data_IF_480270790900
#
_entry.id   IF_480270790900
#
_cell.length_a   1.000
_cell.length_b   1.000
_cell.length_c   1.000
_cell.angle_alpha   90.00
_cell.angle_beta   90.00
_cell.angle_gamma   90.00
#
_symmetry.space_group_name_H-M   'P 1'
#
loop_
_entity.id
_entity.type
_entity.pdbx_description
1 polymer ?
#
# COMPACT_ATOMS: atom_id res chain seq x y z
N UNK A 1 42.20 10.69 3.80
CA UNK A 1 42.65 9.83 4.58
C UNK A 1 41.41 8.51 4.10
N UNK A 2 40.46 8.67 4.04
CA UNK A 2 39.39 7.58 3.47
C UNK A 2 40.13 6.97 2.33
N UNK A 3 39.71 7.72 0.97
CA UNK A 3 40.56 7.08 -0.63
C UNK A 3 41.46 6.06 -0.62
N UNK A 4 42.38 6.12 0.31
CA UNK A 4 44.00 5.95 0.38
C UNK A 4 43.92 4.22 1.07
N UNK A 5 42.91 4.11 1.78
CA UNK A 5 42.81 2.91 3.02
C UNK A 5 42.12 2.07 1.84
N UNK A 6 40.57 2.18 1.00
CA UNK A 6 40.17 1.29 0.25
C UNK A 6 41.44 0.61 -0.69
N UNK A 7 42.43 1.96 -1.38
CA UNK A 7 43.20 1.17 -2.51
C UNK A 7 44.32 0.02 -1.98
N UNK A 8 44.28 0.45 -0.02
CA UNK A 8 45.70 -0.44 -0.48
C UNK A 8 45.29 -2.27 0.32
N UNK A 9 43.98 -1.67 0.79
CA UNK A 9 43.32 -3.47 0.57
C UNK A 9 43.01 -3.77 -0.37
N UNK A 10 42.63 -3.11 -1.51
CA UNK A 10 42.32 -3.71 -2.59
C UNK A 10 43.49 -4.30 -3.85
N UNK A 11 44.47 -4.05 -3.47
CA UNK A 11 45.76 -4.46 -4.17
C UNK A 11 46.28 -6.17 -3.07
N UNK A 12 46.02 -6.16 -1.94
CA UNK A 12 46.47 -7.40 -0.95
C UNK A 12 46.18 -8.39 -1.23
N UNK A 13 44.75 -8.65 -2.25
CA UNK A 13 43.93 -9.94 -2.68
C UNK A 13 43.90 -9.46 -4.37
N UNK A 14 44.88 -8.82 -5.30
CA UNK A 14 45.00 -8.75 -6.49
C UNK A 14 43.39 -8.05 -6.80
N UNK A 15 42.70 -7.80 -6.22
CA UNK A 15 40.99 -7.94 -6.67
C UNK A 15 40.80 -5.65 -6.55
N UNK A 16 41.32 -5.40 -7.71
CA UNK A 16 41.55 -3.61 -7.96
C UNK A 16 39.81 -3.40 -7.87
N UNK A 17 38.41 -3.71 -7.53
CA UNK A 17 37.02 -3.22 -7.69
C UNK A 17 36.67 -4.32 -6.88
N UNK A 18 35.64 -4.08 -5.98
CA UNK A 18 34.86 -4.90 -5.09
C UNK A 18 33.68 -4.77 -6.04
N UNK A 19 33.68 -6.26 -6.76
CA UNK A 19 31.98 -6.29 -8.11
C UNK A 19 31.35 -7.81 -7.44
N UNK A 20 30.85 -8.06 -6.47
CA UNK A 20 30.49 -9.45 -6.41
C UNK A 20 29.89 -10.07 -7.77
N UNK A 21 30.32 -10.92 -8.15
CA UNK A 21 29.29 -11.55 -9.59
C UNK A 21 27.82 -12.06 -9.08
N UNK A 22 26.77 -11.18 -9.31
CA UNK A 22 25.44 -11.82 -8.55
C UNK A 22 24.68 -12.81 -9.92
N UNK A 23 25.35 -13.57 -10.85
CA UNK A 23 24.70 -14.39 -11.72
C UNK A 23 25.68 -15.46 -11.56
N UNK A 24 26.91 -15.41 -10.63
CA UNK A 24 27.15 -16.95 -10.12
C UNK A 24 26.62 -17.30 -8.62
N UNK A 25 27.06 -18.24 -8.83
CA UNK A 25 26.77 -19.18 -7.28
C UNK A 25 27.78 -18.26 -6.50
N UNK A 26 27.22 -18.33 -5.17
CA UNK A 26 27.26 -17.32 -3.80
C UNK A 26 28.98 -18.40 -3.25
N UNK A 27 28.72 -19.20 -3.25
CA UNK A 27 30.46 -20.20 -2.77
C UNK A 27 31.20 -19.84 -4.11
N UNK A 28 31.24 -19.44 -5.06
CA UNK A 28 32.07 -19.09 -6.16
C UNK A 28 33.37 -18.80 -5.71
N UNK A 29 34.59 -18.91 -6.13
CA UNK A 29 36.16 -18.64 -5.25
C UNK A 29 36.32 -17.10 -5.26
N UNK A 30 35.38 -16.53 -6.58
CA UNK A 30 35.45 -15.06 -6.55
C UNK A 30 34.56 -14.06 -5.24
N UNK A 31 33.37 -14.87 -5.59
CA UNK A 31 32.54 -14.15 -4.50
C UNK A 31 32.92 -14.41 -2.74
N UNK A 32 33.46 -15.47 -2.64
CA UNK A 32 34.03 -15.93 -1.48
C UNK A 32 35.62 -14.83 -1.06
N UNK A 33 35.96 -14.57 -1.97
CA UNK A 33 37.11 -13.92 -1.80
C UNK A 33 36.67 -12.27 -1.39
N UNK A 34 35.54 -11.63 -2.65
CA UNK A 34 34.70 -10.60 -2.21
C UNK A 34 33.68 -9.91 -0.96
N UNK A 35 33.83 -11.28 -0.51
CA UNK A 35 33.25 -11.90 0.96
C UNK A 35 33.98 -11.18 1.99
N UNK A 36 34.79 -12.21 1.78
CA UNK A 36 35.66 -12.01 3.03
C UNK A 36 37.20 -10.84 2.99
N UNK A 37 37.06 -9.93 2.10
CA UNK A 37 37.83 -8.98 2.00
C UNK A 37 36.37 -7.34 2.66
N UNK A 38 35.17 -7.92 1.73
CA UNK A 38 34.63 -6.24 2.94
C UNK A 38 33.96 -6.79 3.87
N UNK A 39 34.23 -7.75 4.75
CA UNK A 39 34.42 -8.22 6.20
C UNK A 39 35.63 -8.05 6.75
N UNK A 40 36.57 -8.03 5.95
CA UNK A 40 37.90 -7.77 6.77
C UNK A 40 37.85 -5.97 6.87
N UNK A 41 37.67 -5.74 5.65
CA UNK A 41 37.44 -3.78 5.48
C UNK A 41 36.54 -3.56 6.54
N UNK A 42 35.01 -4.16 6.91
CA UNK A 42 34.29 -3.19 7.71
C UNK A 42 34.64 -3.25 9.25
N UNK A 43 35.21 -4.47 9.52
CA UNK A 43 36.24 -4.82 10.79
C UNK A 43 37.06 -4.03 10.98
N UNK A 44 37.69 -3.73 9.88
CA UNK A 44 39.06 -2.30 10.17
C UNK A 44 38.57 -0.90 10.21
N UNK A 45 37.24 -0.76 9.77
CA UNK A 45 36.69 0.55 9.59
C UNK A 45 36.36 0.71 10.95
N UNK A 46 35.48 -0.42 11.77
CA UNK A 46 35.16 -0.36 12.89
C UNK A 46 36.18 0.26 13.96
N UNK A 47 36.99 -0.95 13.98
CA UNK A 47 38.33 -0.87 14.67
C UNK A 47 39.21 0.43 15.02
N UNK A 48 39.40 1.49 13.94
CA UNK A 48 39.44 3.02 13.18
C UNK A 48 38.46 3.37 13.90
N UNK A 49 37.38 3.66 14.34
CA UNK A 49 36.34 4.26 15.12
C UNK A 49 35.60 5.09 13.73
N UNK A 50 35.67 4.65 12.68
CA UNK A 50 35.37 5.23 11.34
C UNK A 50 33.43 5.47 11.02
N UNK A 51 32.78 4.23 11.95
CA UNK A 51 31.26 4.63 12.14
C UNK A 51 31.41 4.69 13.73
N UNK A 52 32.23 5.35 14.29
CA UNK A 52 31.29 5.99 15.93
C UNK A 52 30.15 6.70 15.79
N UNK A 53 29.49 7.10 14.81
CA UNK A 53 28.62 7.67 14.47
C UNK A 53 27.23 6.85 14.17
N UNK A 54 27.67 5.89 14.01
CA UNK A 54 26.26 4.86 13.98
C UNK A 54 25.85 3.83 14.99
N UNK A 55 26.85 4.17 15.98
CA UNK A 55 26.75 3.31 17.30
C UNK A 55 26.83 2.10 17.34
N UNK A 56 28.12 1.60 16.45
CA UNK A 56 27.80 0.29 15.93
C UNK A 56 28.43 -0.73 17.37
N UNK A 57 27.29 -1.74 17.73
CA UNK A 57 27.85 -2.78 18.89
C UNK A 57 28.89 -3.12 18.56
N UNK A 58 30.00 -3.25 19.31
CA UNK A 58 31.49 -3.93 18.76
C UNK A 58 31.41 -5.37 19.60
N UNK A 59 30.38 -6.02 20.04
CA UNK A 59 30.36 -7.25 20.03
C UNK A 59 30.27 -8.69 19.18
N UNK A 60 29.46 -8.28 18.24
CA UNK A 60 28.76 -8.79 17.20
C UNK A 60 30.12 -8.47 15.66
N UNK A 61 31.18 -7.63 16.02
CA UNK A 61 31.80 -7.35 15.10
C UNK A 61 33.19 -8.68 15.31
N UNK A 62 32.85 -9.41 16.16
CA UNK A 62 34.23 -10.60 16.30
C UNK A 62 33.00 -12.05 15.97
N UNK A 63 31.91 -11.33 15.69
CA UNK A 63 31.37 -13.23 15.16
C UNK A 63 30.95 -12.83 13.84
N UNK A 64 32.29 -13.70 12.81
CA UNK A 64 32.30 -14.11 11.68
C UNK A 64 31.28 -14.65 10.97
N UNK A 65 30.63 -15.09 12.14
CA UNK A 65 29.04 -16.48 11.04
C UNK A 65 27.98 -15.40 11.11
N UNK A 66 27.90 -14.45 11.98
CA UNK A 66 26.69 -13.18 11.54
C UNK A 66 26.94 -12.54 10.05
N UNK A 67 28.48 -12.07 10.45
CA UNK A 67 28.63 -10.75 9.20
C UNK A 67 29.02 -11.92 8.27
N UNK A 68 29.16 -13.06 7.87
CA UNK A 68 28.90 -13.59 6.88
C UNK A 68 27.20 -14.21 6.09
N UNK A 69 27.00 -14.46 7.02
CA UNK A 69 25.32 -14.61 6.85
C UNK A 69 24.25 -12.68 6.64
N UNK A 70 24.58 -12.08 7.26
CA UNK A 70 24.60 -10.36 6.95
C UNK A 70 25.14 -9.85 5.45
N UNK A 71 26.11 -10.35 5.22
CA UNK A 71 26.90 -9.86 4.17
C UNK A 71 25.99 -10.95 2.95
N UNK A 72 25.68 -12.05 3.08
CA UNK A 72 25.64 -13.21 1.64
C UNK A 72 23.82 -12.65 1.58
N UNK A 73 23.18 -12.27 3.22
CA UNK A 73 21.28 -11.69 2.67
C UNK A 73 21.57 -10.50 1.67
N UNK A 74 22.64 -9.70 2.55
CA UNK A 74 22.81 -7.82 1.86
C UNK A 74 23.25 -7.97 0.49
N UNK A 75 24.22 -8.92 0.10
CA UNK A 75 24.40 -9.17 -1.70
C UNK A 75 23.93 -9.52 -2.51
N UNK A 76 23.72 -11.08 -1.91
CA UNK A 76 23.15 -12.07 -2.88
C UNK A 76 21.75 -12.37 -2.44
N UNK A 77 21.11 -11.58 -1.60
CA UNK A 77 19.42 -11.24 -1.91
C UNK A 77 18.62 -10.19 -2.35
N UNK A 78 19.17 -9.21 -1.02
CA UNK A 78 18.96 -7.71 -1.21
C UNK A 78 19.61 -7.19 -2.33
N UNK A 79 20.86 -7.23 -2.81
CA UNK A 79 21.45 -6.27 -3.98
C UNK A 79 20.82 -7.50 -5.06
N UNK A 80 21.01 -8.78 -5.08
CA UNK A 80 20.81 -9.44 -6.65
C UNK A 80 19.06 -9.18 -6.47
N UNK A 81 18.38 -9.14 -5.68
CA UNK A 81 16.69 -8.89 -6.36
C UNK A 81 16.40 -7.35 -7.05
N UNK A 82 17.37 -6.33 -6.48
CA UNK A 82 18.27 -5.19 -7.15
C UNK A 82 18.52 -5.13 -8.77
N UNK A 83 19.31 -6.31 -8.58
CA UNK A 83 20.16 -5.83 -9.92
C UNK A 83 19.07 -6.70 -10.95
N UNK A 84 18.27 -8.06 -10.23
CA UNK A 84 17.26 -8.34 -11.62
C UNK A 84 16.39 -7.80 -11.80
N UNK A 85 15.75 -6.92 -11.40
CA UNK A 85 14.34 -6.01 -11.44
C UNK A 85 15.64 -4.98 -12.30
N UNK A 86 16.28 -4.21 -12.17
CA UNK A 86 17.10 -3.66 -12.88
C UNK A 86 17.61 -4.20 -14.31
N UNK A 87 17.56 -4.84 -14.56
CA UNK A 87 18.05 -6.21 -15.30
C UNK A 87 16.85 -6.15 -16.96
N UNK A 88 16.10 -6.20 -15.84
CA UNK A 88 14.83 -6.07 -17.06
C UNK A 88 13.97 -4.88 -17.34
N UNK A 89 14.36 -4.14 -16.45
CA UNK A 89 13.70 -2.75 -16.31
C UNK A 89 13.97 -2.08 -15.54
N UNK A 90 15.05 -0.77 -16.75
CA UNK A 90 16.22 0.51 -15.82
C UNK A 90 15.19 1.17 -15.40
N UNK A 91 15.93 1.24 -14.40
CA UNK A 91 15.24 2.81 -13.00
C UNK A 91 14.40 1.96 -12.40
N UNK A 92 13.98 0.81 -12.64
CA UNK A 92 12.76 0.09 -11.88
C UNK A 92 12.73 0.33 -10.50
N UNK A 93 13.69 0.10 -9.98
CA UNK A 93 13.93 -0.03 -8.18
C UNK A 93 13.94 1.61 -7.80
N UNK A 94 14.86 2.54 -8.18
CA UNK A 94 14.39 4.05 -7.86
C UNK A 94 12.90 4.28 -7.99
N UNK A 95 12.06 4.30 -9.37
CA UNK A 95 10.87 4.58 -9.21
C UNK A 95 9.61 3.83 -8.42
N UNK A 96 10.36 2.46 -8.18
CA UNK A 96 9.57 1.82 -6.58
C UNK A 96 9.90 2.14 -5.45
N UNK A 97 11.02 2.73 -5.15
CA UNK A 97 11.34 3.36 -3.71
C UNK A 97 11.01 4.73 -3.59
N UNK A 98 10.78 5.68 -4.64
CA UNK A 98 10.11 6.79 -4.76
C UNK A 98 8.55 6.49 -4.44
N UNK A 99 8.33 5.77 -5.29
CA UNK A 99 6.66 5.40 -5.11
C UNK A 99 6.47 4.80 -3.23
N UNK A 100 6.98 4.15 -3.00
CA UNK A 100 7.08 3.57 -1.09
C UNK A 100 6.86 4.97 -0.60
N UNK A 101 7.95 5.74 -0.84
CA UNK A 101 7.73 7.02 0.11
C UNK A 101 7.10 7.71 -0.16
N UNK A 102 6.24 7.64 -1.16
CA UNK A 102 5.00 8.43 -1.02
C UNK A 102 3.74 8.09 -0.57
N UNK A 103 3.49 6.56 -0.80
CA UNK A 103 2.59 6.28 -0.33
C UNK A 103 2.86 6.34 1.36
N UNK A 104 3.66 5.78 1.96
CA UNK A 104 4.25 5.58 3.30
C UNK A 104 4.12 7.44 3.88
N UNK A 105 4.77 7.96 3.33
CA UNK A 105 5.20 9.41 4.14
C UNK A 105 3.95 10.06 3.62
N UNK A 106 3.37 10.49 2.51
CA UNK A 106 2.79 11.01 2.08
C UNK A 106 0.70 11.12 1.82
N UNK A 107 0.40 9.91 1.43
CA UNK A 107 -0.56 9.01 1.34
C UNK A 107 -0.97 8.95 3.54
N UNK A 108 -0.11 8.02 3.71
CA UNK A 108 -0.41 7.55 5.10
C UNK A 108 -0.76 8.72 6.42
N UNK A 109 0.22 9.75 6.27
CA UNK A 109 0.01 10.99 7.04
C UNK A 109 -1.65 11.45 6.59
N UNK A 110 -1.61 11.72 5.38
CA UNK A 110 -3.55 12.48 4.92
C UNK A 110 -3.96 11.30 5.12
N UNK A 111 -4.07 10.25 5.27
CA UNK A 111 -4.88 9.01 5.34
C UNK A 111 -5.21 9.36 7.22
N UNK A 112 -4.10 9.25 8.08
CA UNK A 112 -3.83 9.31 9.56
C UNK A 112 -5.01 10.85 9.89
N UNK A 113 -4.85 12.00 9.40
CA UNK A 113 -4.92 13.20 9.90
C UNK A 113 -6.31 13.40 9.09
N UNK A 114 -6.83 12.53 8.10
CA UNK A 114 -8.35 12.41 7.64
C UNK A 114 -9.48 11.62 8.54
N UNK A 115 -8.57 10.35 8.59
CA UNK A 115 -9.54 9.60 9.16
C UNK A 115 -9.27 9.63 11.34
N UNK A 116 -8.74 10.42 11.83
CA UNK A 116 -8.65 10.50 13.03
C UNK A 116 -9.38 12.12 13.06
N UNK A 117 -9.60 13.10 12.33
CA UNK A 117 -10.67 13.65 12.15
C UNK A 117 -12.42 13.49 12.12
N UNK A 118 -12.55 12.14 11.26
CA UNK A 118 -13.90 11.90 11.03
C UNK A 118 -14.27 11.22 12.62
N UNK A 119 -13.21 9.95 12.86
CA UNK A 119 -13.52 9.56 14.06
C UNK A 119 -13.73 10.43 15.46
N UNK A 120 -13.20 11.66 15.54
CA UNK A 120 -13.24 12.48 16.75
C UNK A 120 -14.65 13.20 16.82
N UNK A 121 -15.02 13.57 15.21
CA UNK A 121 -16.67 14.11 14.73
C UNK A 121 -17.60 13.55 15.18
N UNK A 122 -17.18 11.96 15.23
CA UNK A 122 -18.38 10.90 14.73
C UNK A 122 -19.10 10.92 13.64
N UNK A 123 -18.39 11.13 12.45
CA UNK A 123 -19.08 11.28 11.55
C UNK A 123 -19.56 9.98 11.15
N UNK A 124 -20.37 9.47 9.94
CA UNK A 124 -21.11 8.60 9.53
C UNK A 124 -20.43 7.22 9.01
N UNK A 125 -20.37 6.04 9.76
CA UNK A 125 -19.55 4.50 9.55
C UNK A 125 -18.92 4.82 8.00
N UNK A 126 -20.06 5.31 6.64
CA UNK A 126 -19.98 4.70 5.70
C UNK A 126 -18.64 5.77 4.65
N UNK A 127 -18.21 7.00 5.74
CA UNK A 127 -16.83 7.98 5.61
C UNK A 127 -16.01 7.57 6.18
N UNK A 128 -16.05 6.55 7.22
CA UNK A 128 -15.01 5.92 8.31
C UNK A 128 -14.22 4.73 6.89
N UNK A 129 -15.53 4.07 6.80
CA UNK A 129 -14.67 3.15 5.72
C UNK A 129 -14.40 3.61 4.26
N UNK A 130 -14.66 5.03 3.93
CA UNK A 130 -13.48 5.02 2.59
C UNK A 130 -12.32 5.94 2.85
N UNK A 131 -12.52 6.14 4.05
CA UNK A 131 -11.05 6.97 4.93
C UNK A 131 -10.39 6.21 5.49
N UNK A 132 -10.15 5.11 5.75
CA UNK A 132 -10.00 4.03 6.11
C UNK A 132 -8.45 3.61 5.41
N UNK A 133 -8.85 3.09 3.81
CA UNK A 133 -7.85 2.68 3.03
C UNK A 133 -7.17 3.84 2.56
N UNK A 134 -5.41 3.64 2.65
CA UNK A 134 -4.86 4.56 2.18
C UNK A 134 -5.01 4.53 0.87
N UNK A 135 -5.63 3.27 0.06
CA UNK A 135 -5.76 3.47 -1.70
C UNK A 135 -6.70 4.13 -1.86
N UNK A 136 -7.30 4.89 -0.75
CA UNK A 136 -9.10 5.80 -1.18
C UNK A 136 -8.30 7.55 -1.44
N UNK A 137 -7.08 7.82 -1.29
CA UNK A 137 -6.29 9.14 -1.03
C UNK A 137 -5.66 9.69 -2.06
N UNK A 138 -5.50 10.41 -2.50
CA UNK A 138 -4.93 11.35 -3.69
C UNK A 138 -3.34 11.25 -3.43
N UNK A 139 -2.29 11.27 -3.97
CA UNK A 139 -1.48 11.86 -3.98
C UNK A 139 -1.41 13.37 -4.15
N UNK A 140 -0.62 13.99 -3.05
CA UNK A 140 -0.45 15.31 -3.51
C UNK A 140 0.88 16.11 -3.68
N UNK A 141 1.32 16.42 -4.30
CA UNK A 141 2.56 16.96 -4.93
C UNK A 141 2.61 18.24 -4.68
N UNK A 142 3.39 18.85 -3.63
CA UNK A 142 4.06 20.16 -3.54
C UNK A 142 4.59 20.64 -4.26
N UNK A 143 4.46 21.75 -4.80
CA UNK A 143 4.96 22.70 -5.92
C UNK A 143 5.63 24.21 -4.64
N UNK A 144 7.50 24.06 -4.60
CA UNK A 144 7.87 25.15 -4.10
C UNK A 144 7.33 26.42 -4.34
N UNK A 145 7.76 26.63 -5.60
CA UNK A 145 7.40 27.53 -6.76
C UNK A 145 6.04 28.48 -6.23
N UNK A 146 5.41 28.11 -5.65
CA UNK A 146 4.08 28.40 -5.52
C UNK A 146 3.36 28.36 -4.17
N UNK A 147 4.13 27.32 -3.48
CA UNK A 147 3.70 27.38 -2.23
C UNK A 147 2.62 26.76 -1.95
N UNK A 148 2.07 25.84 -2.99
CA UNK A 148 1.18 24.89 -3.01
C UNK A 148 1.13 23.47 -3.64
N UNK A 149 0.48 22.56 -2.84
CA UNK A 149 0.28 21.17 -3.15
C UNK A 149 -1.06 21.32 -4.22
N UNK A 150 -0.39 20.62 -5.33
CA UNK A 150 -1.25 20.17 -6.60
C UNK A 150 -2.00 18.15 -6.15
N UNK A 151 -3.45 18.39 -5.94
CA UNK A 151 -4.42 17.33 -5.41
C UNK A 151 -4.26 16.39 -6.70
N UNK A 152 -3.70 15.42 -7.00
CA UNK A 152 -3.57 14.75 -8.47
C UNK A 152 -4.63 13.75 -8.16
N UNK A 153 -5.36 13.74 -9.35
CA UNK A 153 -6.69 12.74 -10.00
C UNK A 153 -6.72 11.56 -9.53
N UNK A 154 -7.23 10.38 -8.63
CA UNK A 154 -7.14 9.25 -8.74
C UNK A 154 -8.07 8.72 -10.17
N UNK A 155 -7.41 8.10 -11.12
CA UNK A 155 -8.27 7.51 -11.93
C UNK A 155 -9.68 6.84 -12.17
N UNK A 156 -9.60 6.37 -10.71
CA UNK A 156 -11.28 5.03 -10.78
C UNK A 156 -11.74 6.12 -9.81
N UNK A 157 -11.22 7.44 -9.41
CA UNK A 157 -12.24 7.60 -8.19
C UNK A 157 -13.64 8.23 -9.29
N UNK A 158 -14.74 8.74 -8.52
CA UNK A 158 -16.04 9.59 -8.93
C UNK A 158 -15.77 11.09 -8.79
N UNK A 159 -16.49 11.56 -9.73
CA UNK A 159 -16.48 13.33 -9.45
C UNK A 159 -17.48 13.42 -8.65
N UNK A 160 -18.35 12.41 -7.12
CA UNK A 160 -18.67 12.71 -5.97
C UNK A 160 -17.64 12.66 -5.13
N UNK A 161 -16.93 11.32 -4.98
CA UNK A 161 -16.23 11.32 -3.95
C UNK A 161 -15.03 11.91 -4.20
N UNK A 162 -14.39 12.93 -5.34
CA UNK A 162 -13.63 13.82 -5.08
C UNK A 162 -14.10 14.97 -4.61
N UNK A 163 -15.40 15.32 -4.76
CA UNK A 163 -16.03 16.76 -3.99
C UNK A 163 -16.37 16.50 -2.78
N UNK A 164 -16.90 15.30 -2.42
CA UNK A 164 -16.73 15.19 -0.94
C UNK A 164 -15.60 15.26 0.29
N UNK A 165 -13.86 14.59 -0.97
CA UNK A 165 -12.69 14.93 0.01
C UNK A 165 -12.33 16.04 0.24
N UNK A 166 -12.87 16.92 -0.81
CA UNK A 166 -12.45 18.47 -1.09
C UNK A 166 -13.36 19.60 0.65
N UNK A 167 -15.11 18.69 0.40
CA UNK A 167 -15.31 19.42 1.65
C UNK A 167 -14.97 19.02 2.77
N UNK A 168 -14.30 17.75 2.94
CA UNK A 168 -13.58 17.37 4.34
C UNK A 168 -12.47 18.09 4.42
N UNK A 169 -11.63 18.48 3.29
CA UNK A 169 -10.36 19.26 3.54
C UNK A 169 -10.80 20.67 4.26
N UNK A 170 -12.03 21.16 3.25
CA UNK A 170 -12.39 22.81 3.64
C UNK A 170 -12.95 22.74 5.03
N UNK A 171 -13.24 21.51 5.96
CA UNK A 171 -14.15 21.79 6.78
C UNK A 171 -12.82 21.28 8.03
N UNK A 172 -12.52 20.42 7.51
CA UNK A 172 -10.77 20.48 8.55
C UNK A 172 -9.91 21.46 9.05
N UNK A 173 -9.75 22.57 7.62
CA UNK A 173 -9.14 23.27 7.94
C UNK A 173 -10.00 24.80 9.00
N UNK A 174 -11.07 24.23 8.72
CA UNK A 174 -12.23 25.66 9.50
C UNK A 174 -12.02 24.80 11.11
N UNK A 175 -12.01 24.14 11.00
CA UNK A 175 -11.44 23.56 12.66
C UNK A 175 -9.99 24.11 12.93
N UNK A 176 -8.95 23.57 12.01
CA UNK A 176 -7.81 23.94 12.66
C UNK A 176 -7.02 25.29 12.52
N UNK A 177 -8.07 26.46 12.19
CA UNK A 177 -7.84 27.89 12.06
C UNK A 177 -6.38 28.51 11.76
N UNK A 178 -5.46 27.47 11.91
CA UNK A 178 -3.80 27.95 11.98
C UNK A 178 -3.10 27.17 11.48
N UNK A 179 -2.49 27.29 9.99
CA UNK A 179 -1.40 26.23 9.74
C UNK A 179 -1.37 25.25 8.75
N UNK A 180 -2.53 25.39 7.70
CA UNK A 180 -2.76 24.62 6.80
C UNK A 180 -1.87 25.46 5.29
N UNK A 181 -1.14 24.98 4.32
CA UNK A 181 -0.94 25.15 2.90
C UNK A 181 -1.87 25.06 2.33
N UNK A 182 -2.37 26.25 0.99
CA UNK A 182 -2.91 26.09 0.22
C UNK A 182 -2.84 24.94 -0.59
N UNK A 183 -3.72 23.96 -0.53
CA UNK A 183 -4.08 22.86 -1.36
C UNK A 183 -4.71 23.49 -2.74
N UNK A 184 -4.67 23.23 -3.96
CA UNK A 184 -4.95 23.56 -5.06
C UNK A 184 -5.51 22.72 -5.83
N UNK A 185 -6.41 22.29 -6.75
CA UNK A 185 -7.02 21.15 -7.59
C UNK A 185 -6.97 22.26 -8.70
N UNK A 186 -6.40 21.55 -9.40
CA UNK A 186 -6.36 21.98 -10.86
C UNK A 186 -7.28 21.33 -11.46
N UNK A 187 -8.09 22.24 -12.46
CA UNK A 187 -9.06 21.53 -13.48
C UNK A 187 -8.54 20.58 -14.28
N UNK A 188 -7.34 20.13 -14.96
CA UNK A 188 -6.36 19.51 -15.88
C UNK A 188 -5.79 18.87 -14.62
N UNK A 189 -5.64 18.31 -13.51
CA UNK A 189 -4.85 17.86 -12.16
C UNK A 189 -4.25 16.58 -13.47
N UNK A 190 -3.02 16.26 -13.05
CA UNK A 190 -2.54 15.32 -13.25
C UNK A 190 -2.80 14.06 -12.53
N UNK A 191 -2.95 12.84 -13.18
CA UNK A 191 -3.45 11.58 -12.63
C UNK A 191 -2.11 11.24 -11.69
N UNK A 192 -2.60 10.43 -10.83
CA UNK A 192 -2.24 9.68 -9.12
C UNK A 192 -1.22 8.70 -10.24
N UNK A 193 -0.02 8.26 -9.51
CA UNK A 193 0.36 6.97 -10.35
C UNK A 193 0.29 5.61 -9.74
N UNK A 194 -0.54 6.22 -8.54
CA UNK A 194 -1.49 4.80 -7.91
C UNK A 194 -2.75 4.64 -9.00
N UNK A 195 -2.60 3.27 -9.49
CA UNK A 195 -3.67 3.25 -10.32
C UNK A 195 -4.21 2.00 -9.68
N UNK A 196 -4.66 1.69 -8.88
CA UNK A 196 -4.60 -0.06 -8.11
C UNK A 196 -6.00 0.91 -7.03
N UNK A 197 -6.92 0.80 -7.28
CA UNK A 197 -8.34 1.19 -6.40
C UNK A 197 -8.34 0.22 -5.38
N UNK A 198 -8.75 0.76 -3.72
CA UNK A 198 -8.94 -0.12 -2.85
C UNK A 198 -10.32 -1.14 -3.13
N UNK A 199 -10.39 -2.25 -2.77
CA UNK A 199 -11.43 -3.41 -2.48
C UNK A 199 -12.40 -3.07 -1.31
N UNK A 200 -13.71 -3.17 -1.40
CA UNK A 200 -14.29 -2.51 -0.41
C UNK A 200 -14.79 -1.41 -0.23
N UNK A 201 -14.92 -0.88 -1.22
CA UNK A 201 -15.47 0.60 -0.98
C UNK A 201 -17.00 0.64 -2.01
N UNK A 202 -17.50 2.03 -1.51
CA UNK A 202 -18.94 1.96 -2.09
C UNK A 202 -18.77 2.08 -3.08
N UNK A 203 -19.94 2.08 -4.21
CA UNK A 203 -20.08 2.12 -5.08
C UNK A 203 -19.78 3.22 -6.17
N UNK A 204 -20.32 4.23 -5.46
CA UNK A 204 -20.59 5.68 -5.82
C UNK A 204 -19.26 6.03 -5.31
N UNK A 205 -18.46 5.52 -5.05
CA UNK A 205 -16.77 5.90 -4.99
C UNK A 205 -15.96 5.62 -6.42
N UNK A 206 -16.63 4.71 -6.96
CA UNK A 206 -16.08 4.37 -8.90
C UNK A 206 -16.38 5.88 -9.50
N UNK A 207 -15.47 5.86 -10.26
CA UNK A 207 -15.77 6.80 -11.75
C UNK A 207 -16.77 5.67 -12.79
N UNK A 208 -18.37 6.02 -13.03
CA UNK A 208 -18.90 5.13 -13.57
C UNK A 208 -18.03 4.30 -15.31
N UNK A 209 -17.33 5.38 -15.44
CA UNK A 209 -16.86 4.96 -17.02
C UNK A 209 -15.53 3.89 -16.49
N UNK A 210 -14.99 4.07 -15.95
CA UNK A 210 -13.83 3.46 -15.24
C UNK A 210 -14.34 2.09 -14.87
N UNK A 211 -15.31 2.21 -14.20
CA UNK A 211 -16.29 0.90 -13.22
C UNK A 211 -16.54 0.06 -14.38
N UNK A 212 -17.35 0.62 -15.63
CA UNK A 212 -18.32 -0.06 -16.38
C UNK A 212 -17.03 -0.84 -17.26
N UNK A 213 -16.11 -0.33 -18.01
CA UNK A 213 -14.63 -0.94 -18.74
C UNK A 213 -13.89 -1.99 -17.70
N UNK A 214 -14.19 -2.31 -16.57
CA UNK A 214 -13.41 -3.53 -16.19
C UNK A 214 -14.55 -4.91 -16.02
N UNK A 215 -13.67 -5.72 -16.38
CA UNK A 215 -14.08 -6.97 -16.41
C UNK A 215 -15.14 -7.87 -15.01
N UNK A 216 -16.15 -8.14 -15.52
CA UNK A 216 -17.08 -9.16 -14.38
C UNK A 216 -16.20 -9.59 -13.09
N UNK A 217 -15.66 -9.96 -13.14
CA UNK A 217 -14.58 -10.52 -11.81
C UNK A 217 -13.87 -9.75 -11.06
N UNK A 218 -13.58 -8.26 -11.81
CA UNK A 218 -12.82 -7.32 -10.81
C UNK A 218 -13.92 -6.47 -10.76
N UNK A 219 -15.28 -6.25 -11.09
CA UNK A 219 -16.03 -5.43 -10.30
C UNK A 219 -16.79 -6.01 -8.86
N UNK A 220 -16.70 -7.58 -9.42
CA UNK A 220 -17.48 -8.35 -8.21
C UNK A 220 -16.10 -8.98 -6.82
N UNK A 221 -15.20 -8.25 -7.38
CA UNK A 221 -13.64 -8.78 -6.07
C UNK A 221 -13.87 -6.81 -5.92
N UNK A 222 -13.93 -5.74 -6.24
CA UNK A 222 -13.84 -4.98 -5.36
C UNK A 222 -15.19 -4.05 -5.09
N UNK A 223 -16.39 -4.34 -5.10
CA UNK A 223 -17.33 -4.16 -4.74
C UNK A 223 -18.03 -5.07 -3.47
N UNK A 224 -17.48 -6.21 -3.55
CA UNK A 224 -18.20 -7.18 -3.08
C UNK A 224 -19.02 -7.94 -3.04
N UNK A 225 -20.29 -8.73 -2.01
CA UNK A 225 -21.58 -9.51 -2.45
C UNK A 225 -22.56 -7.57 -1.75
N UNK A 226 -21.45 -6.39 -0.74
CA UNK A 226 -22.91 -6.22 -0.67
C UNK A 226 -22.47 -4.41 -1.25
N UNK A 227 -23.34 -4.34 -2.46
CA UNK A 227 -23.01 -2.93 -2.87
C UNK A 227 -23.99 -1.54 -2.04
N UNK A 228 -22.31 -0.96 -1.32
CA UNK A 228 -23.35 0.40 -0.70
C UNK A 228 -23.00 1.65 -1.08
N UNK A 229 -23.95 2.69 -1.24
CA UNK A 229 -23.52 3.93 -1.06
C UNK A 229 -23.44 4.57 -0.14
N UNK A 230 -22.55 5.48 -0.33
CA UNK A 230 -21.88 6.32 0.64
C UNK A 230 -22.39 8.46 -0.08
N UNK A 231 -22.33 8.60 -0.50
CA UNK A 231 -22.50 9.87 -1.17
C UNK A 231 -23.81 10.56 -1.49
N UNK A 232 -24.56 11.88 -1.02
CA UNK A 232 -25.45 12.54 -1.23
C UNK A 232 -25.50 12.56 -2.77
N UNK A 233 -26.25 12.64 -3.42
CA UNK A 233 -27.14 12.72 -4.81
C UNK A 233 -26.22 14.35 -5.28
N UNK A 234 -26.35 14.72 -4.68
CA UNK A 234 -25.66 16.63 -4.91
C UNK A 234 -24.47 16.41 -3.33
N UNK A 235 -22.98 15.76 -3.82
CA UNK A 235 -21.74 15.56 -3.17
C UNK A 235 -21.45 17.44 -2.17
N UNK A 236 -21.78 17.90 -2.79
CA UNK A 236 -21.57 19.60 -2.19
C UNK A 236 -22.24 19.99 -0.70
N UNK A 237 -23.08 19.33 -0.51
CA UNK A 237 -23.67 19.67 0.47
C UNK A 237 -23.57 18.56 1.45
N UNK A 238 -22.75 17.64 1.17
CA UNK A 238 -21.64 17.14 2.36
C UNK A 238 -21.57 17.47 3.16
N UNK A 239 -22.02 17.08 4.71
CA UNK A 239 -21.17 17.79 5.70
C UNK A 239 -21.20 19.27 6.66
N UNK A 240 -22.57 19.67 5.40
CA UNK A 240 -23.58 20.31 5.85
C UNK A 240 -24.81 20.46 6.72
N UNK A 241 -25.41 21.56 7.58
CA UNK A 241 -26.52 21.14 8.23
C UNK A 241 -27.53 20.67 7.45
N UNK A 242 -28.06 21.02 6.42
CA UNK A 242 -29.17 20.62 5.40
C UNK A 242 -28.62 18.96 5.22
N UNK A 243 -27.48 18.40 4.95
CA UNK A 243 -27.11 16.99 4.72
C UNK A 243 -27.49 16.41 5.68
N UNK A 244 -27.78 16.80 7.31
CA UNK A 244 -27.81 15.87 8.69
C UNK A 244 -28.55 14.73 8.67
N UNK A 245 -29.80 15.41 8.15
CA UNK A 245 -31.10 14.04 8.34
C UNK A 245 -31.36 12.72 7.32
N UNK A 246 -30.20 12.95 6.38
CA UNK A 246 -29.96 12.01 5.29
C UNK A 246 -28.60 11.39 5.71
N UNK A 247 -27.26 12.06 5.84
CA UNK A 247 -26.34 11.63 6.81
C UNK A 247 -26.12 10.46 7.94
N UNK A 248 -27.19 11.00 8.45
CA UNK A 248 -27.41 10.53 9.64
C UNK A 248 -28.33 8.91 9.78
N UNK A 249 -28.62 8.46 8.42
CA UNK A 249 -29.33 7.45 8.18
C UNK A 249 -28.04 6.08 8.19
N UNK A 250 -28.43 5.53 8.31
CA UNK A 250 -28.07 3.57 8.57
C UNK A 250 -27.34 3.65 7.02
N UNK A 251 -26.20 3.30 6.42
CA UNK A 251 -25.74 2.73 5.68
C UNK A 251 -26.81 2.08 4.67
N UNK A 252 -27.20 0.74 5.23
CA UNK A 252 -28.61 -0.11 4.68
C UNK A 252 -29.57 1.34 4.17
N UNK A 253 -30.15 1.70 4.92
CA UNK A 253 -31.34 2.63 4.50
C UNK A 253 -30.90 4.22 3.76
N UNK A 254 -29.61 4.37 3.47
CA UNK A 254 -29.57 5.67 2.80
C UNK A 254 -29.07 4.63 1.28
N UNK A 255 -28.67 3.52 1.68
CA UNK A 255 -28.20 2.81 -0.10
C UNK A 255 -29.59 2.58 -0.10
N UNK A 256 -30.77 2.04 0.36
CA UNK A 256 -32.29 1.87 -0.06
C UNK A 256 -32.75 3.32 -0.62
N UNK A 257 -32.90 4.28 -0.12
CA UNK A 257 -33.28 5.67 -0.38
C UNK A 257 -32.50 6.03 -1.75
N UNK A 258 -31.26 5.95 -2.26
CA UNK A 258 -30.62 6.31 -3.04
C UNK A 258 -30.06 5.23 -3.94
N UNK A 259 -30.09 4.19 -3.74
CA UNK A 259 -30.20 3.11 -4.88
C UNK A 259 -30.27 3.70 -6.73
N UNK A 260 -31.61 3.34 -6.88
CA UNK A 260 -31.76 3.91 -8.55
C UNK A 260 -30.94 5.26 -8.78
N UNK A 261 -31.32 6.29 -8.24
CA UNK A 261 -30.25 7.48 -8.61
C UNK A 261 -28.57 6.90 -8.45
N UNK A 262 -27.98 6.73 -7.43
CA UNK A 262 -26.97 6.43 -7.46
C UNK A 262 -26.57 4.94 -8.16
N UNK A 263 -27.17 4.10 -8.87
CA UNK A 263 -26.78 3.04 -9.54
C UNK A 263 -26.80 3.12 -11.43
N UNK A 264 -28.06 4.40 -11.79
CA UNK A 264 -28.32 4.69 -12.88
C UNK A 264 -27.07 4.81 -14.16
N UNK A 265 -26.33 4.80 -13.79
CA UNK A 265 -24.90 4.97 -14.46
C UNK A 265 -23.71 3.68 -14.43
N UNK A 266 -24.35 3.14 -13.47
CA UNK A 266 -23.39 1.61 -13.26
C UNK A 266 -24.02 0.42 -14.02
N UNK A 267 -23.28 -0.24 -14.83
CA UNK A 267 -23.50 -1.37 -15.78
C UNK A 267 -23.40 -2.79 -14.38
N UNK A 268 -24.73 -3.19 -14.47
CA UNK A 268 -24.62 -4.05 -12.80
C UNK A 268 -24.85 -5.57 -13.38
N UNK A 269 -25.45 -5.63 -14.61
CA UNK A 269 -25.98 -6.69 -15.76
C UNK A 269 -24.71 -8.50 -15.16
N UNK A 270 -23.33 -8.35 -15.13
CA UNK A 270 -22.98 -8.98 -14.21
C UNK A 270 -23.13 -9.89 -13.16
N UNK A 271 -24.19 -9.26 -12.43
CA UNK A 271 -24.83 -9.92 -11.30
C UNK A 271 -25.75 -10.97 -11.82
N UNK A 272 -25.23 -12.26 -11.72
CA UNK A 272 -25.81 -12.98 -11.72
C UNK A 272 -27.07 -13.52 -10.72
N UNK A 273 -28.27 -13.04 -10.97
CA UNK A 273 -29.44 -13.66 -9.76
C UNK A 273 -29.28 -15.33 -9.59
N UNK A 274 -29.15 -15.53 -8.73
CA UNK A 274 -29.18 -17.39 -8.58
C UNK A 274 -31.14 -16.48 -7.82
N UNK A 275 -31.85 -17.18 -9.46
CA UNK A 275 -33.15 -17.16 -9.32
C UNK A 275 -33.55 -18.08 -8.41
N UNK A 276 -34.03 -17.97 -7.08
CA UNK A 276 -34.40 -18.96 -5.94
C UNK A 276 -35.63 -19.75 -7.05
N UNK A 277 -35.31 -20.59 -7.63
CA UNK A 277 -35.79 -21.79 -7.68
C UNK A 277 -36.94 -22.28 -6.95
N UNK A 278 -37.99 -21.57 -6.89
CA UNK A 278 -39.22 -22.02 -6.01
C UNK A 278 -40.09 -23.10 -7.01
N UNK A 279 -39.24 -24.33 -6.81
CA UNK A 279 -39.96 -25.49 -6.85
C UNK A 279 -39.84 -26.59 -6.33
N UNK A 280 -40.90 -26.44 -5.23
CA UNK A 280 -41.30 -27.70 -3.89
C UNK A 280 -41.00 -29.12 -4.72
N UNK A 281 -39.93 -30.09 -4.17
CA UNK A 281 -40.38 -31.64 -4.52
C UNK A 281 -39.75 -32.09 -3.22
N UNK A 282 -40.65 -32.93 -2.27
CA UNK A 282 -40.90 -33.19 -1.08
C UNK A 282 -40.32 -34.30 -1.16
N UNK A 283 -38.80 -34.77 -0.60
CA UNK A 283 -39.04 -36.02 0.21
C UNK A 283 -38.10 -36.37 1.25
N UNK A 284 -38.50 -36.89 2.44
CA UNK A 284 -37.83 -36.48 3.73
C UNK A 284 -36.54 -37.60 3.44
N UNK A 285 -35.81 -37.71 4.80
CA UNK A 285 -34.93 -38.97 5.33
C UNK A 285 -33.50 -38.69 5.13
N UNK A 286 -32.92 -38.29 6.38
CA UNK A 286 -32.97 -38.20 7.86
C UNK A 286 -31.33 -38.01 8.23
N UNK A 287 -30.86 -37.54 9.71
CA UNK A 287 -29.80 -37.90 10.16
C UNK A 287 -28.28 -37.02 9.71
N UNK A 288 -28.00 -35.67 10.50
CA UNK A 288 -27.03 -35.71 11.97
C UNK A 288 -25.71 -35.32 11.77
N UNK A 289 -25.23 -34.26 12.26
CA UNK A 289 -24.07 -34.04 12.48
C UNK A 289 -23.15 -32.97 12.05
N UNK A 290 -23.13 -31.90 12.47
CA UNK A 290 -22.50 -30.91 12.95
C UNK A 290 -20.92 -30.59 11.66
N UNK A 291 -21.12 -29.89 11.68
CA UNK A 291 -20.05 -28.84 10.66
C UNK A 291 -19.67 -27.46 12.02
N UNK A 292 -18.93 -27.50 11.94
CA UNK A 292 -18.07 -26.21 12.91
C UNK A 292 -17.35 -25.76 12.66
N UNK A 293 -16.68 -24.29 12.12
CA UNK A 293 -16.47 -23.28 11.04
C UNK A 293 -14.74 -23.25 11.46
N UNK A 294 -14.09 -23.78 9.92
CA UNK A 294 -13.01 -23.14 9.95
C UNK A 294 -12.38 -21.81 10.50
N UNK A 295 -12.20 -21.55 11.47
CA UNK A 295 -11.06 -20.86 11.94
C UNK A 295 -9.70 -21.01 11.90
N UNK A 296 -8.83 -19.62 11.74
CA UNK A 296 -7.74 -19.44 11.79
C UNK A 296 -6.55 -20.23 10.96
N UNK A 297 -5.98 -20.16 10.22
CA UNK A 297 -4.70 -20.36 9.57
C UNK A 297 -3.61 -19.05 9.68
N UNK A 298 -3.11 -18.40 10.35
CA UNK A 298 -2.29 -17.45 10.19
C UNK A 298 -1.31 -17.49 11.60
N UNK A 299 -0.40 -18.59 11.62
CA UNK A 299 1.11 -18.58 12.63
C UNK A 299 1.51 -19.34 11.30
N UNK A 300 2.82 -19.63 10.70
CA UNK A 300 3.76 -19.61 11.81
C UNK A 300 4.82 -20.52 12.17
N UNK A 301 5.71 -20.76 12.28
CA UNK A 301 6.78 -22.17 12.88
C UNK A 301 7.27 -22.20 11.40
N UNK A 302 8.66 -22.57 10.61
CA UNK A 302 9.66 -22.70 12.03
C UNK A 302 10.17 -24.33 12.02
N UNK A 303 10.88 -25.10 11.50
CA UNK A 303 11.92 -26.07 11.76
C UNK A 303 10.89 -27.49 12.55
N UNK A 304 11.08 -28.55 12.04
CA UNK A 304 12.32 -29.59 12.94
C UNK A 304 12.35 -30.84 11.66
N UNK A 305 13.12 -31.29 11.31
CA UNK A 305 13.79 -32.72 11.48
C UNK A 305 12.51 -33.80 10.74
N UNK A 306 13.01 -34.37 9.77
CA UNK A 306 12.33 -36.13 9.72
C UNK A 306 13.95 -36.49 9.55
N UNK A 307 13.93 -37.87 10.42
CA UNK A 307 15.02 -38.71 9.83
C UNK A 307 14.56 -40.10 9.08
N UNK A 308 15.70 -40.40 8.24
CA UNK A 308 15.60 -41.96 7.70
C UNK A 308 15.08 -42.50 6.33
N UNK A 309 15.45 -42.43 5.54
CA UNK A 309 15.90 -44.16 4.81
C UNK A 309 17.09 -43.91 4.05
N UNK A 310 17.77 -44.88 4.41
CA UNK A 310 18.94 -45.24 3.51
C UNK A 310 20.19 -44.53 3.05
#
# INVERSE_FOLDING_TARGET
GNRVLRHSQLAKLRLRIWAPDLDAQLNSLYNKACQMKAIYTFQQAVANKVYTYMSVNLSYIKDLGLLQSSYNHYVHYYMAQIYSQEKKNEGKHAQDEERKVIQGHVKGYLQDHKYKFVVVHDLPKCYQDILDPIHAHSNDEYIPKKDIYIVKKLPFCSEAATIFICCLDEEIKKFNKSQTKRHQQLKNAPLSIFLRASDDLPLDFYNPNWFNSMLPAQKQSLVGDQQTLAFLPNPILSLTSASAPDERLSNKKFTEKFWNQGTQKYDLCYQIVEEEDDDSSDHSDSYTGDTLPRYLYWMGLSDVLSPQDM
#
